data_IF_386855844079
#
_entry.id   IF_386855844079
#
_cell.length_a   1.000
_cell.length_b   1.000
_cell.length_c   1.000
_cell.angle_alpha   90.00
_cell.angle_beta   90.00
_cell.angle_gamma   90.00
#
_symmetry.space_group_name_H-M   'P 1'
#
loop_
_entity.id
_entity.type
_entity.pdbx_description
1 polymer ?
#
# COMPACT_ATOMS: atom_id res chain seq x y z
N UNK A 1 -10.90 -0.03 -14.69
CA UNK A 1 -9.97 0.31 -14.24
C UNK A 1 -9.64 -0.29 -12.99
N UNK A 2 -8.48 -0.20 -13.02
CA UNK A 2 -7.58 -0.27 -11.63
C UNK A 2 -6.74 0.77 -11.12
N UNK A 3 -7.04 1.33 -9.92
CA UNK A 3 -5.52 2.59 -8.89
C UNK A 3 -5.12 1.91 -8.18
N UNK A 4 -3.89 2.07 -8.04
CA UNK A 4 -3.57 1.78 -6.46
C UNK A 4 -2.54 3.37 -6.26
N UNK A 5 -2.67 3.34 -5.02
CA UNK A 5 -1.36 4.53 -4.49
C UNK A 5 -0.86 4.60 -3.29
N UNK A 6 0.10 4.00 -2.53
CA UNK A 6 0.22 3.96 -1.06
C UNK A 6 2.48 4.48 -0.96
N UNK A 7 1.77 4.51 0.00
CA UNK A 7 3.48 4.83 0.94
C UNK A 7 3.34 4.21 2.03
N UNK A 8 4.72 3.26 2.76
CA UNK A 8 4.86 2.80 4.60
C UNK A 8 5.94 3.70 4.49
N UNK A 9 6.46 3.97 5.99
CA UNK A 9 7.85 4.35 6.50
C UNK A 9 8.03 2.72 7.21
N UNK A 10 9.31 2.32 7.24
CA UNK A 10 9.92 1.04 7.69
C UNK A 10 10.09 1.52 8.83
N UNK A 11 9.82 0.63 9.94
CA UNK A 11 10.42 1.11 11.41
C UNK A 11 10.25 -0.43 12.07
N UNK A 12 11.53 -0.96 12.24
CA UNK A 12 11.58 -2.48 13.03
C UNK A 12 10.13 -2.32 14.23
N UNK A 13 10.62 -1.36 15.22
CA UNK A 13 9.91 -1.66 16.84
C UNK A 13 9.21 -0.25 16.81
N UNK A 14 8.09 -0.13 17.29
CA UNK A 14 7.20 1.36 17.65
C UNK A 14 7.63 2.06 18.70
N UNK A 15 8.90 1.26 19.51
CA UNK A 15 9.21 1.98 21.39
C UNK A 15 10.53 2.34 21.13
N UNK A 16 11.40 1.24 19.67
CA UNK A 16 12.55 1.79 19.45
C UNK A 16 13.34 1.66 18.25
N UNK A 17 13.97 2.84 17.78
CA UNK A 17 14.38 3.06 16.68
C UNK A 17 15.32 2.23 15.84
N UNK A 18 16.78 2.13 17.03
CA UNK A 18 17.77 1.08 17.21
C UNK A 18 17.54 -0.25 17.51
N UNK A 19 16.74 -1.59 16.51
CA UNK A 19 16.66 -2.26 17.64
C UNK A 19 17.58 -4.12 16.67
N UNK A 20 18.19 -3.35 15.45
CA UNK A 20 19.51 -3.53 15.20
C UNK A 20 19.07 -4.99 13.72
N UNK A 21 17.61 -5.32 13.91
CA UNK A 21 17.28 -6.15 12.68
C UNK A 21 16.89 -5.29 11.48
N UNK A 22 17.55 -4.03 11.31
CA UNK A 22 16.19 -3.03 10.16
C UNK A 22 17.07 -3.69 8.97
N UNK A 23 18.20 -3.83 8.65
CA UNK A 23 18.85 -4.32 7.35
C UNK A 23 18.65 -5.65 7.15
N UNK A 24 18.06 -6.52 7.84
CA UNK A 24 17.70 -8.23 7.44
C UNK A 24 16.03 -7.81 7.18
N UNK A 25 15.34 -7.02 7.86
CA UNK A 25 14.13 -6.81 7.34
C UNK A 25 14.05 -6.08 6.15
N UNK A 26 14.95 -5.29 5.97
CA UNK A 26 14.62 -4.92 4.43
C UNK A 26 14.65 -5.45 3.36
N UNK A 27 16.49 -6.42 3.50
CA UNK A 27 16.22 -8.02 2.41
C UNK A 27 15.24 -8.83 2.50
N UNK A 28 14.50 -9.03 3.53
CA UNK A 28 13.18 -9.77 3.40
C UNK A 28 12.16 -8.50 2.73
N UNK A 29 11.86 -7.25 2.72
CA UNK A 29 10.96 -6.98 1.90
C UNK A 29 11.20 -6.93 0.30
N UNK A 30 12.56 -6.81 -0.08
CA UNK A 30 13.03 -6.34 -1.48
C UNK A 30 13.20 -7.91 -2.01
N UNK A 31 13.99 -8.64 -1.47
CA UNK A 31 12.96 -10.05 -1.57
C UNK A 31 11.24 -10.57 -2.32
N UNK A 32 10.66 -10.17 -1.39
CA UNK A 32 9.50 -10.62 -1.46
C UNK A 32 8.81 -9.43 -2.88
N UNK A 33 9.34 -7.87 -2.92
CA UNK A 33 9.13 -7.33 -4.03
C UNK A 33 9.89 -8.21 -5.84
N UNK A 34 10.53 -8.55 -5.53
CA UNK A 34 10.86 -9.34 -6.36
C UNK A 34 9.96 -10.92 -6.89
N UNK A 35 9.22 -11.26 -6.20
CA UNK A 35 8.36 -12.47 -6.58
C UNK A 35 7.24 -11.52 -6.90
N UNK A 36 7.27 -10.38 -7.54
CA UNK A 36 5.75 -9.83 -7.79
C UNK A 36 6.20 -9.66 -9.52
N UNK A 37 5.00 -10.34 -10.51
CA UNK A 37 5.40 -10.02 -11.82
C UNK A 37 4.65 -8.46 -12.18
N UNK A 38 5.78 -7.28 -12.04
CA UNK A 38 4.98 -6.19 -11.69
C UNK A 38 5.28 -5.25 -13.03
N UNK A 39 4.37 -5.73 -13.97
CA UNK A 39 4.13 -5.24 -15.15
C UNK A 39 4.53 -3.75 -16.07
N UNK A 40 3.78 -2.88 -14.75
CA UNK A 40 3.41 -1.42 -15.02
C UNK A 40 3.39 -0.93 -13.55
N UNK A 41 3.65 0.57 -13.75
CA UNK A 41 3.80 0.89 -12.10
C UNK A 41 5.02 1.40 -11.87
N UNK A 42 4.62 1.77 -10.48
CA UNK A 42 5.89 2.48 -9.21
C UNK A 42 5.58 1.12 -8.49
N UNK A 43 7.02 0.54 -7.69
CA UNK A 43 6.88 0.10 -6.31
C UNK A 43 8.68 0.24 -6.24
N UNK A 44 8.94 1.10 -5.21
CA UNK A 44 10.29 1.40 -4.87
C UNK A 44 10.24 1.68 -3.54
N UNK A 45 11.58 1.28 -2.61
CA UNK A 45 12.04 0.75 -1.54
C UNK A 45 13.16 1.62 -2.05
N UNK A 46 13.13 2.86 -1.31
CA UNK A 46 14.32 3.68 -0.72
C UNK A 46 14.70 4.19 0.49
N UNK A 47 15.94 4.45 0.75
CA UNK A 47 16.71 4.79 1.73
C UNK A 47 16.88 6.32 1.79
N UNK A 48 16.59 6.60 2.95
CA UNK A 48 17.28 8.58 3.28
C UNK A 48 17.53 8.94 4.54
N UNK A 49 18.57 9.58 4.83
CA UNK A 49 19.04 10.11 6.50
C UNK A 49 18.71 8.80 7.15
N UNK A 50 19.13 7.72 6.84
CA UNK A 50 18.78 6.47 7.68
C UNK A 50 17.56 5.79 8.08
N UNK A 51 16.13 6.12 7.25
CA UNK A 51 15.02 5.97 7.43
C UNK A 51 15.38 5.54 5.74
N UNK A 52 13.94 3.99 5.79
CA UNK A 52 13.59 3.19 4.70
C UNK A 52 12.16 3.44 4.43
N UNK A 53 11.73 3.61 3.23
CA UNK A 53 10.42 3.89 2.66
C UNK A 53 10.08 3.47 1.75
N UNK A 54 8.86 2.93 1.56
CA UNK A 54 8.16 2.31 0.26
C UNK A 54 7.44 3.03 -0.33
N UNK A 55 7.25 3.32 -1.83
CA UNK A 55 6.24 3.85 -2.69
C UNK A 55 5.56 2.87 -3.30
N UNK A 56 4.23 2.37 -3.57
CA UNK A 56 3.52 2.29 -4.45
C UNK A 56 2.66 2.83 -5.26
N UNK A 57 2.63 2.63 -7.06
CA UNK A 57 1.64 3.40 -7.17
C UNK A 57 0.99 2.90 -8.98
N UNK A 58 0.14 3.19 -9.18
CA UNK A 58 -0.03 2.73 -10.57
C UNK A 58 -1.46 2.53 -11.31
N UNK A 59 -2.04 2.74 -12.51
CA UNK A 59 -3.18 2.42 -13.09
C UNK A 59 -2.85 0.91 -14.11
N UNK A 60 -3.77 0.22 -13.81
CA UNK A 60 -4.13 -1.03 -14.51
C UNK A 60 -5.67 -1.21 -15.50
N UNK A 61 -5.33 -1.62 -16.30
CA UNK A 61 -6.89 -1.43 -17.05
C UNK A 61 -8.33 -2.19 -16.37
N UNK A 62 -7.58 -3.49 -15.86
CA UNK A 62 -8.43 -4.52 -15.07
C UNK A 62 -7.61 -4.61 -13.63
N UNK A 63 -8.71 -5.13 -12.48
CA UNK A 63 -8.21 -5.85 -11.28
C UNK A 63 -7.28 -6.86 -11.27
N UNK A 64 -5.68 -6.99 -11.55
CA UNK A 64 -4.91 -8.48 -11.40
C UNK A 64 -4.67 -8.88 -10.41
N UNK A 65 -3.53 -9.87 -10.65
CA UNK A 65 -2.85 -10.75 -9.26
C UNK A 65 -2.02 -9.27 -8.50
N UNK A 66 -1.57 -8.32 -8.95
CA UNK A 66 -0.89 -7.18 -8.08
C UNK A 66 -1.73 -6.82 -7.33
N UNK A 67 -3.26 -6.55 -7.16
CA UNK A 67 -3.80 -6.01 -6.45
C UNK A 67 -3.65 -6.78 -5.37
N UNK A 68 -3.50 -8.18 -4.74
CA UNK A 68 -3.31 -9.04 -4.03
C UNK A 68 -1.75 -9.24 -3.57
N UNK A 69 -0.99 -9.09 -4.34
CA UNK A 69 0.65 -9.17 -4.38
C UNK A 69 0.98 -8.17 -3.15
N UNK A 70 0.30 -6.52 -3.77
CA UNK A 70 0.59 -5.40 -3.38
C UNK A 70 -0.26 -5.72 -1.40
N UNK A 71 -1.48 -6.07 -1.08
CA UNK A 71 -1.91 -6.31 0.39
C UNK A 71 -0.92 -6.89 0.91
N UNK A 72 -0.79 -8.36 0.13
CA UNK A 72 0.84 -9.46 1.10
C UNK A 72 2.05 -8.54 1.13
N UNK A 73 2.17 -7.82 0.69
CA UNK A 73 3.68 -6.86 0.83
C UNK A 73 3.37 -6.16 2.22
N UNK A 74 2.34 -5.51 2.26
CA UNK A 74 1.92 -4.18 3.25
C UNK A 74 1.42 -5.21 4.56
N UNK A 75 1.04 -6.61 4.55
CA UNK A 75 0.85 -7.25 5.49
C UNK A 75 2.44 -8.14 5.75
N UNK A 76 2.75 -8.69 5.52
CA UNK A 76 4.28 -8.99 5.45
C UNK A 76 4.56 -7.94 6.23
N UNK A 77 4.81 -6.50 5.85
CA UNK A 77 5.79 -5.17 6.70
C UNK A 77 4.95 -4.91 7.55
N UNK A 78 4.01 -5.65 8.09
CA UNK A 78 3.14 -5.28 9.49
C UNK A 78 3.95 -6.36 10.20
N UNK A 79 4.12 -7.52 9.79
CA UNK A 79 4.58 -8.76 10.73
C UNK A 79 6.18 -8.65 10.93
N UNK A 80 6.91 -8.13 10.27
CA UNK A 80 7.81 -8.34 10.05
C UNK A 80 8.34 -6.68 11.02
N UNK A 81 7.92 -6.03 10.78
CA UNK A 81 8.59 -5.13 10.71
C UNK A 81 7.34 -3.70 11.86
N UNK A 82 6.87 -4.54 12.83
CA UNK A 82 5.66 -3.62 13.50
C UNK A 82 6.00 -2.34 13.82
N UNK A 83 6.96 -1.55 14.01
CA UNK A 83 7.30 -0.08 14.11
C UNK A 83 6.59 0.69 12.80
N UNK A 84 6.45 0.00 11.51
CA UNK A 84 6.40 0.60 10.00
C UNK A 84 4.91 1.18 10.43
N UNK A 85 4.29 1.91 9.80
CA UNK A 85 3.07 2.94 9.09
C UNK A 85 2.83 3.71 8.64
N UNK A 86 1.93 3.61 7.14
CA UNK A 86 1.61 3.66 6.37
C UNK A 86 -0.07 3.20 5.49
N UNK A 87 -0.23 4.17 4.08
CA UNK A 87 -1.35 3.59 3.80
C UNK A 87 -1.06 3.21 2.05
N UNK A 88 -1.97 2.15 1.83
CA UNK A 88 -2.55 1.88 0.35
C UNK A 88 -4.04 2.13 0.17
N UNK A 89 -3.67 3.00 -0.39
CA UNK A 89 -5.85 3.13 -1.47
C UNK A 89 -5.76 2.76 -2.88
N UNK A 90 -6.85 1.94 -2.92
CA UNK A 90 -7.16 1.42 -4.23
C UNK A 90 -8.23 1.51 -4.44
N UNK A 91 -8.97 2.02 -5.66
CA UNK A 91 -10.03 1.79 -6.22
C UNK A 91 -10.11 1.03 -7.10
N UNK A 92 -11.05 0.44 -7.62
CA UNK A 92 -11.89 -0.51 -8.95
C UNK A 92 -13.40 -0.32 -9.30
N UNK A 93 -13.12 0.39 -10.53
CA UNK A 93 -14.35 1.11 -11.33
C UNK A 93 -15.19 0.10 -11.42
N UNK A 94 -14.99 -0.84 -11.45
CA UNK A 94 -15.71 -2.42 -12.13
C UNK A 94 -16.38 -3.23 -10.83
N UNK A 95 -16.13 -2.72 -9.73
CA UNK A 95 -16.03 -3.56 -8.59
C UNK A 95 -17.79 -3.43 -8.10
N UNK A 96 -17.76 -5.58 -8.35
CA UNK A 96 -20.04 -5.29 -8.59
C UNK A 96 -20.66 -5.71 -7.09
N UNK A 97 -19.41 -5.08 -5.82
CA UNK A 97 -20.07 -5.00 -4.33
C UNK A 97 -20.54 -3.69 -4.03
N UNK A 98 -20.59 -3.02 -5.23
CA UNK A 98 -21.02 -1.08 -4.77
C UNK A 98 -20.49 -0.37 -4.37
N UNK A 99 -18.61 -0.57 -4.61
CA UNK A 99 -17.94 -0.10 -4.14
C UNK A 99 -16.61 0.77 -5.46
N UNK A 100 -17.18 0.78 -6.32
CA UNK A 100 -17.30 1.43 -7.58
C UNK A 100 -16.93 2.88 -8.10
N UNK A 101 -17.41 3.65 -6.68
CA UNK A 101 -17.55 4.85 -6.59
C UNK A 101 -16.70 5.70 -5.42
N UNK A 102 -15.59 4.36 -4.70
CA UNK A 102 -14.58 5.08 -3.76
C UNK A 102 -13.86 4.37 -3.75
N UNK A 103 -12.48 5.14 -2.75
CA UNK A 103 -11.06 4.28 -2.84
C UNK A 103 -11.49 3.16 -1.48
N UNK A 104 -10.73 2.54 -1.51
CA UNK A 104 -10.39 1.61 0.33
C UNK A 104 -8.94 2.00 0.35
N UNK A 105 -9.03 1.97 1.91
CA UNK A 105 -7.37 2.30 2.37
C UNK A 105 -7.11 1.13 3.38
N UNK A 106 -6.00 0.41 2.60
CA UNK A 106 -5.44 -0.17 3.80
C UNK A 106 -4.24 0.70 4.65
N UNK A 107 -4.88 0.07 5.78
CA UNK A 107 -3.76 1.11 6.87
C UNK A 107 -3.27 0.20 7.68
N UNK A 108 -1.83 0.53 7.83
CA UNK A 108 -0.57 -0.58 8.21
C UNK A 108 -0.27 0.46 9.25
N UNK A 109 -0.45 0.18 10.37
CA UNK A 109 0.07 1.00 12.16
C UNK A 109 0.53 -0.30 12.67
N UNK A 110 1.03 -0.66 13.57
CA UNK A 110 1.53 -1.39 14.47
C UNK A 110 1.56 -2.71 14.49
N UNK A 111 2.10 -3.02 13.12
CA UNK A 111 1.90 -4.80 13.23
C UNK A 111 0.69 -5.06 12.23
N UNK A 112 -0.62 -3.72 12.53
CA UNK A 112 -1.89 -4.69 12.01
C UNK A 112 -2.17 -4.02 10.13
N UNK A 113 -2.24 -4.80 9.81
CA UNK A 113 -3.22 -3.99 7.98
C UNK A 113 -4.72 -3.83 8.41
N UNK A 114 -5.22 -2.78 8.29
CA UNK A 114 -6.85 -3.06 8.34
C UNK A 114 -7.19 -2.19 7.70
N UNK A 115 -8.45 -2.64 6.43
CA UNK A 115 -8.98 -2.16 5.43
C UNK A 115 -10.37 -0.99 6.13
N UNK A 116 -10.05 -0.03 5.40
CA UNK A 116 -11.02 1.24 5.84
C UNK A 116 -11.40 1.69 5.11
N UNK A 117 -12.94 2.58 5.18
CA UNK A 117 -13.37 3.59 3.90
C UNK A 117 -12.20 5.05 3.74
N UNK A 118 -11.77 5.19 2.45
CA UNK A 118 -11.26 6.90 2.39
C UNK A 118 -12.56 7.79 3.15
N UNK A 119 -12.16 8.46 3.86
CA UNK A 119 -12.85 9.67 3.76
C UNK A 119 -12.86 11.11 3.05
N UNK A 120 -12.10 11.05 2.55
CA UNK A 120 -10.89 12.34 1.90
C UNK A 120 -11.59 12.27 0.14
N UNK A 121 -11.55 11.86 -0.68
CA UNK A 121 -11.42 11.69 -1.88
C UNK A 121 -12.66 10.84 -2.17
N UNK A 122 -13.90 10.26 -1.12
CA UNK A 122 -14.79 9.26 -1.35
C UNK A 122 -16.01 9.86 -1.40
N UNK A 123 -17.37 9.58 -1.36
CA UNK A 123 -17.36 9.12 -2.85
C UNK A 123 -16.69 9.75 -4.57
N UNK A 124 -16.33 8.92 -4.98
CA UNK A 124 -15.51 9.33 -6.05
C UNK A 124 -16.38 10.80 -6.77
N UNK A 125 -16.99 10.33 -7.19
CA UNK A 125 -18.79 11.51 -7.39
C UNK A 125 -18.98 11.83 -6.33
N UNK A 126 -19.56 12.79 -5.93
CA UNK A 126 -19.05 14.23 -6.59
C UNK A 126 -17.81 14.62 -6.01
N UNK A 127 -17.17 14.19 -5.30
CA UNK A 127 -15.90 14.55 -4.70
C UNK A 127 -14.73 14.80 -5.53
N UNK A 128 -14.31 14.37 -6.46
CA UNK A 128 -13.11 14.27 -7.03
C UNK A 128 -13.73 14.56 -8.38
N UNK A 129 -14.62 13.83 -9.10
CA UNK A 129 -15.10 13.85 -10.10
C UNK A 129 -16.35 14.36 -10.27
N UNK A 130 -17.63 14.98 -11.20
CA UNK A 130 -18.77 15.71 -11.60
C UNK A 130 -19.18 14.21 -11.72
N UNK A 131 -20.64 14.41 -11.43
CA UNK A 131 -21.85 13.34 -12.14
C UNK A 131 -21.78 13.88 -13.57
N UNK A 132 -21.84 12.74 -14.43
CA UNK A 132 -21.85 12.88 -15.93
C UNK A 132 -23.77 12.78 -16.32
N UNK A 133 -23.71 13.74 -16.87
CA UNK A 133 -25.23 14.22 -17.27
C UNK A 133 -25.93 13.16 -18.13
#
# INVERSE_FOLDING_TARGET
MYEFHGWATIQENPAEADAGQLDMIIQKIQLKMTEFAWGSGLLSLNAANGFYYLHVGGFTNRKGAEAAEIVALYQLIGEIAPGSYGLLYTRDDENLEGYDNEFRVQVLARGQLREQRDPFLSPCVPVIEDEVD
#
